data_IF_151769175715
#
_entry.id   IF_151769175715
#
_cell.length_a   1.000
_cell.length_b   1.000
_cell.length_c   1.000
_cell.angle_alpha   90.00
_cell.angle_beta   90.00
_cell.angle_gamma   90.00
#
_symmetry.space_group_name_H-M   'P 1'
#
loop_
_entity.id
_entity.type
_entity.pdbx_description
1 polymer ?
#
# COMPACT_ATOMS: atom_id res chain seq x y z
N UNK A 1 -26.14 3.56 -22.87
CA UNK A 1 -24.66 2.93 -22.84
C UNK A 1 -23.95 4.50 -21.89
N UNK A 2 -23.52 3.71 -21.05
CA UNK A 2 -22.31 4.49 -20.16
C UNK A 2 -21.79 3.89 -19.21
N UNK A 3 -21.85 2.76 -18.95
CA UNK A 3 -21.25 2.03 -17.86
C UNK A 3 -20.00 1.75 -18.08
N UNK A 4 -19.38 1.36 -19.05
CA UNK A 4 -17.76 1.03 -19.01
C UNK A 4 -17.10 2.15 -18.63
N UNK A 5 -17.26 3.63 -19.01
CA UNK A 5 -16.51 4.52 -18.70
C UNK A 5 -16.72 5.23 -17.09
N UNK A 6 -17.69 5.13 -16.57
CA UNK A 6 -17.90 5.67 -15.59
C UNK A 6 -17.59 4.37 -14.14
N UNK A 7 -17.89 3.57 -14.90
CA UNK A 7 -17.25 2.31 -13.90
C UNK A 7 -15.54 2.42 -13.88
N UNK A 8 -14.54 2.66 -15.09
CA UNK A 8 -13.41 2.96 -14.80
C UNK A 8 -13.09 4.19 -13.75
N UNK A 9 -13.88 5.12 -14.06
CA UNK A 9 -13.75 6.39 -13.49
C UNK A 9 -14.11 6.17 -11.73
N UNK A 10 -14.68 5.20 -11.32
CA UNK A 10 -15.49 4.81 -9.82
C UNK A 10 -14.11 3.80 -9.54
N UNK A 11 -13.16 2.64 -10.08
CA UNK A 11 -12.44 1.92 -10.03
C UNK A 11 -11.03 2.67 -9.55
N UNK A 12 -11.02 3.97 -10.39
CA UNK A 12 -9.99 4.45 -10.42
C UNK A 12 -9.82 5.68 -8.84
N UNK A 13 -10.91 5.95 -8.27
CA UNK A 13 -11.26 6.58 -7.15
C UNK A 13 -11.74 6.30 -6.02
N UNK A 14 -12.02 4.43 -6.38
CA UNK A 14 -12.22 3.81 -5.17
C UNK A 14 -10.61 3.31 -4.81
N UNK A 15 -9.57 3.07 -5.85
CA UNK A 15 -8.28 2.66 -5.48
C UNK A 15 -7.79 3.85 -4.92
N UNK A 16 -7.68 5.10 -5.29
CA UNK A 16 -7.06 6.15 -4.79
C UNK A 16 -7.48 6.53 -3.11
N UNK A 17 -8.64 6.30 -2.67
CA UNK A 17 -9.10 6.35 -1.22
C UNK A 17 -8.81 5.33 -0.39
N UNK A 18 -9.43 3.88 -0.68
CA UNK A 18 -8.40 2.86 -0.60
C UNK A 18 -6.92 2.89 -0.18
N UNK A 19 -6.28 3.23 -1.04
CA UNK A 19 -4.84 3.72 -0.75
C UNK A 19 -4.20 4.37 -0.08
N UNK A 20 -4.74 5.61 0.08
CA UNK A 20 -4.33 6.58 1.24
C UNK A 20 -5.19 6.45 2.39
N UNK A 21 -6.06 5.25 3.01
CA UNK A 21 -6.82 4.83 3.90
C UNK A 21 -5.69 3.79 4.39
N UNK A 22 -5.47 2.86 3.84
CA UNK A 22 -4.58 2.04 4.22
C UNK A 22 -2.94 2.62 4.40
N UNK A 23 -2.78 3.82 3.69
CA UNK A 23 -1.22 4.41 4.40
C UNK A 23 -1.11 5.49 5.46
N UNK A 24 -2.49 5.66 5.94
CA UNK A 24 -2.39 6.32 6.95
C UNK A 24 -3.34 5.29 7.87
N UNK A 25 -3.39 3.89 7.94
CA UNK A 25 -3.13 3.21 9.04
C UNK A 25 -2.31 2.75 8.82
N UNK A 26 -1.30 2.31 8.19
CA UNK A 26 0.51 1.94 8.28
C UNK A 26 1.24 3.21 8.82
N UNK A 27 0.54 4.29 9.38
CA UNK A 27 1.29 5.40 9.33
C UNK A 27 2.63 6.13 8.40
N UNK A 28 2.27 6.08 7.17
CA UNK A 28 3.44 6.48 6.34
C UNK A 28 2.97 7.85 5.71
N UNK A 29 4.52 8.36 6.01
CA UNK A 29 4.40 9.64 5.28
C UNK A 29 4.69 9.58 3.85
N UNK A 30 4.63 11.17 3.56
CA UNK A 30 3.98 11.66 1.52
C UNK A 30 5.10 11.13 1.60
N UNK A 31 6.76 11.72 2.07
CA UNK A 31 7.75 10.89 1.46
C UNK A 31 7.73 9.47 0.64
N UNK A 32 7.59 9.11 1.77
CA UNK A 32 7.39 7.27 1.61
C UNK A 32 6.54 7.17 0.74
N UNK A 33 5.35 7.62 0.89
CA UNK A 33 4.08 7.51 -0.28
C UNK A 33 4.91 7.53 -2.10
N UNK A 34 5.26 8.94 -2.04
CA UNK A 34 6.35 8.88 -3.20
C UNK A 34 7.07 8.18 -3.70
N UNK A 35 8.28 7.36 -2.81
CA UNK A 35 9.28 6.74 -3.07
C UNK A 35 8.40 5.37 -3.11
N UNK A 36 7.55 4.69 -2.62
CA UNK A 36 6.20 3.53 -2.72
C UNK A 36 6.05 3.75 -4.42
N UNK A 37 5.14 4.71 -4.35
CA UNK A 37 4.43 4.69 -6.08
C UNK A 37 5.52 5.00 -7.10
N UNK A 38 6.65 5.44 -6.69
CA UNK A 38 7.50 6.10 -7.77
C UNK A 38 7.28 7.28 -8.66
N UNK A 39 7.10 8.35 -7.71
CA UNK A 39 6.70 9.27 -8.32
C UNK A 39 7.06 10.20 -7.15
N UNK A 40 7.20 11.77 -7.77
CA UNK A 40 7.80 12.95 -6.81
C UNK A 40 6.65 13.14 -6.11
N UNK A 41 7.10 13.83 -4.70
CA UNK A 41 5.87 14.37 -3.75
C UNK A 41 5.22 15.72 -3.85
N UNK A 42 4.99 16.09 -5.21
CA UNK A 42 4.29 16.85 -5.57
C UNK A 42 3.31 16.17 -6.13
N UNK A 43 3.89 15.32 -6.86
CA UNK A 43 2.39 14.05 -7.81
C UNK A 43 1.86 13.35 -6.69
N UNK A 44 2.17 13.21 -5.74
CA UNK A 44 1.34 12.49 -4.48
C UNK A 44 0.57 13.68 -4.09
N UNK A 45 0.69 15.16 -3.87
CA UNK A 45 -0.35 16.13 -3.70
C UNK A 45 -1.45 15.94 -4.81
N UNK A 46 -0.83 16.31 -6.04
CA UNK A 46 -1.70 15.89 -7.07
C UNK A 46 -2.70 15.13 -7.19
N UNK A 47 -2.36 13.56 -6.81
CA UNK A 47 -2.82 12.09 -6.91
C UNK A 47 -4.22 12.43 -5.51
N UNK A 48 -3.29 12.83 -4.57
CA UNK A 48 -4.38 13.53 -3.03
C UNK A 48 -5.52 14.19 -4.00
N UNK A 49 -5.72 15.15 -4.41
CA UNK A 49 -6.66 16.20 -5.13
C UNK A 49 -7.15 15.87 -6.32
N UNK A 50 -6.73 15.18 -6.86
CA UNK A 50 -7.29 14.35 -8.11
C UNK A 50 -8.54 13.23 -7.44
N UNK A 51 -7.83 12.84 -6.17
CA UNK A 51 -8.54 11.21 -5.67
C UNK A 51 -8.64 10.19 -6.77
N UNK A 52 -7.65 10.13 -8.10
CA UNK A 52 -7.75 8.88 -9.10
C UNK A 52 -6.22 7.85 -9.00
N UNK A 53 -6.34 7.04 -9.08
CA UNK A 53 -5.51 5.99 -9.39
C UNK A 53 -5.58 5.22 -10.29
N UNK A 54 -5.06 4.94 -11.45
CA UNK A 54 -5.43 4.04 -12.80
C UNK A 54 -4.83 2.34 -12.28
N UNK A 55 -5.44 1.78 -11.63
CA UNK A 55 -5.30 0.52 -11.66
C UNK A 55 -4.55 -0.32 -12.61
N UNK A 56 -4.52 0.10 -14.10
CA UNK A 56 -3.77 -0.63 -14.60
C UNK A 56 -2.27 0.04 -15.36
N UNK A 57 -2.01 1.19 -13.93
CA UNK A 57 -0.69 1.86 -14.14
C UNK A 57 0.42 1.01 -13.13
N UNK A 58 1.53 1.23 -13.05
CA UNK A 58 2.44 0.97 -12.38
C UNK A 58 2.21 1.60 -10.92
N UNK A 59 1.51 2.34 -10.69
CA UNK A 59 1.39 3.33 -9.51
C UNK A 59 -0.18 2.66 -8.60
N UNK A 60 -0.71 1.83 -9.92
CA UNK A 60 -1.89 1.27 -9.43
C UNK A 60 -1.94 0.19 -8.71
N UNK A 61 -0.54 -0.09 -9.08
CA UNK A 61 -0.54 -2.03 -9.30
C UNK A 61 0.28 -1.55 -7.58
N UNK A 62 1.60 -0.70 -7.06
CA UNK A 62 2.19 -0.93 -6.31
C UNK A 62 1.21 -0.34 -5.47
N UNK A 63 -0.05 0.70 -5.21
CA UNK A 63 -0.58 0.91 -4.71
C UNK A 63 -1.62 0.28 -4.01
N UNK A 64 -1.98 -0.67 -4.79
CA UNK A 64 -2.99 -2.08 -4.70
C UNK A 64 -2.08 -3.31 -3.57
N UNK A 65 -0.78 -3.26 -3.98
CA UNK A 65 -0.01 -4.08 -3.10
C UNK A 65 0.24 -3.50 -2.09
N UNK A 66 -0.08 -2.25 -1.98
CA UNK A 66 0.14 -1.85 -0.39
C UNK A 66 -1.19 -1.96 0.64
N UNK A 67 -2.43 -2.03 -0.47
CA UNK A 67 -3.57 -2.03 0.13
C UNK A 67 -3.57 -3.09 0.94
N UNK A 68 -3.83 -4.80 -0.06
CA UNK A 68 -3.50 -5.77 -0.44
C UNK A 68 -2.48 -6.16 1.26
N UNK A 69 -0.67 -5.48 1.77
CA UNK A 69 -0.30 -5.42 2.43
C UNK A 69 -1.00 -5.10 3.71
N UNK A 70 -1.25 -3.83 4.13
CA UNK A 70 -1.71 -3.44 4.67
C UNK A 70 -3.63 -4.08 5.78
N UNK A 71 -4.11 -5.07 4.75
CA UNK A 71 -5.01 -6.05 4.53
C UNK A 71 -4.59 -7.06 5.50
N UNK A 72 -3.24 -8.02 4.67
CA UNK A 72 -2.98 -8.69 4.76
C UNK A 72 -2.19 -8.81 6.88
N UNK A 73 -1.75 -7.88 6.94
CA UNK A 73 -1.14 -7.12 8.48
C UNK A 73 -2.07 -7.16 9.52
N UNK A 74 -3.43 -6.53 9.09
CA UNK A 74 -4.70 -6.42 9.72
C UNK A 74 -5.28 -7.93 10.19
N UNK A 75 -5.50 -8.76 9.25
CA UNK A 75 -5.63 -10.35 8.83
C UNK A 75 -4.72 -10.84 10.07
N UNK A 76 -3.46 -10.99 10.06
CA UNK A 76 -2.53 -11.21 11.07
C UNK A 76 -2.66 -10.99 12.37
N UNK A 77 -2.78 -9.51 12.53
CA UNK A 77 -2.97 -9.33 13.86
C UNK A 77 -3.61 -9.43 14.65
N UNK A 78 -4.98 -9.72 14.02
CA UNK A 78 -6.20 -9.09 14.58
C UNK A 78 -6.82 -8.03 14.65
N UNK A 79 -6.55 -7.08 13.98
CA UNK A 79 -6.72 -5.78 13.88
C UNK A 79 -5.72 -4.80 14.79
N UNK A 80 -4.98 -5.37 15.90
CA UNK A 80 -3.83 -4.76 16.42
C UNK A 80 -2.68 -3.68 15.63
N UNK A 81 -3.03 -2.22 15.91
CA UNK A 81 -2.81 -1.28 15.27
C UNK A 81 -1.01 -1.34 15.80
N UNK A 82 -0.77 -1.35 17.37
CA UNK A 82 0.55 -1.61 17.41
C UNK A 82 1.16 -2.36 17.31
N UNK A 83 0.76 -3.65 17.58
CA UNK A 83 1.85 -4.80 16.68
C UNK A 83 1.87 -4.54 14.99
N UNK A 84 0.83 -3.99 14.21
CA UNK A 84 1.22 -3.78 13.15
C UNK A 84 2.15 -2.35 12.77
N UNK A 85 2.14 -1.34 13.79
CA UNK A 85 3.36 -0.36 13.56
C UNK A 85 4.45 -0.78 14.45
N UNK A 86 4.71 -1.76 15.20
CA UNK A 86 6.00 -2.01 15.75
C UNK A 86 6.27 -3.37 14.33
N UNK A 87 5.44 -4.35 14.03
CA UNK A 87 5.85 -4.72 12.75
C UNK A 87 6.58 -4.36 11.25
N UNK A 88 6.29 -2.91 11.01
CA UNK A 88 6.76 -2.46 10.27
C UNK A 88 8.27 -1.59 10.37
N UNK A 89 8.24 -1.43 11.57
CA UNK A 89 9.73 -0.64 12.16
C UNK A 89 10.66 -1.30 12.79
N UNK A 90 10.59 -2.62 13.28
CA UNK A 90 11.27 -3.38 14.00
C UNK A 90 12.03 -4.50 12.93
N UNK A 91 13.31 -4.82 13.05
CA UNK A 91 14.01 -5.78 11.50
C UNK A 91 13.19 -6.74 11.80
N UNK A 92 12.81 -7.12 11.19
CA UNK A 92 12.06 -8.86 11.05
C UNK A 92 13.38 -9.82 10.36
N UNK A 93 13.93 -11.16 10.62
CA UNK A 93 14.19 -11.81 10.73
C UNK A 93 14.23 -12.58 9.71
N UNK A 94 12.57 -12.82 9.47
CA UNK A 94 12.47 -13.26 8.31
C UNK A 94 12.76 -12.53 6.98
N UNK A 95 12.32 -11.55 6.75
CA UNK A 95 12.04 -10.39 5.58
C UNK A 95 13.61 -9.80 5.72
N UNK A 96 14.73 -10.29 6.77
CA UNK A 96 15.99 -10.12 6.60
C UNK A 96 15.92 -8.27 6.67
N UNK A 97 14.93 -7.49 7.55
CA UNK A 97 15.36 -5.91 7.29
C UNK A 97 14.28 -5.47 8.16
N UNK A 98 14.05 -4.24 7.73
CA UNK A 98 12.73 -3.29 8.47
C UNK A 98 11.89 -3.00 7.11
N UNK A 99 11.06 -3.72 7.61
CA UNK A 99 9.66 -3.78 6.72
C UNK A 99 9.61 -2.47 5.85
N UNK A 100 9.36 -1.43 6.41
CA UNK A 100 8.83 0.12 6.22
C UNK A 100 9.99 0.74 5.49
N UNK A 101 11.38 0.04 5.43
CA UNK A 101 12.13 0.41 4.31
C UNK A 101 12.28 -0.47 3.42
N UNK A 102 11.89 -1.52 3.44
CA UNK A 102 12.10 -2.75 2.15
C UNK A 102 10.98 -2.29 1.25
N UNK A 103 9.42 -2.07 1.98
CA UNK A 103 8.53 -1.21 1.28
C UNK A 103 8.70 -0.26 0.20
N UNK A 104 9.81 0.66 0.33
CA UNK A 104 10.12 1.40 -0.68
C UNK A 104 10.59 0.96 -1.77
N UNK A 105 11.43 0.10 -2.09
CA UNK A 105 11.56 -0.73 -3.07
C UNK A 105 10.70 -1.63 -3.85
N UNK A 106 10.17 -1.75 -4.88
CA UNK A 106 9.39 -2.72 -5.92
C UNK A 106 9.29 -4.50 -5.04
N UNK A 107 10.46 -4.49 -5.65
CA UNK A 107 10.76 -5.68 -5.10
C UNK A 107 10.53 -6.35 -3.54
N UNK A 108 10.82 -5.12 -2.54
CA UNK A 108 10.81 -5.40 -1.16
C UNK A 108 9.40 -5.27 -0.61
N UNK A 109 8.31 -4.51 -1.52
CA UNK A 109 7.39 -4.19 -1.55
C UNK A 109 6.48 -5.85 -1.56
N UNK A 110 6.82 -7.14 -2.19
CA UNK A 110 6.63 -8.16 -3.17
C UNK A 110 7.33 -8.92 -1.75
N UNK A 111 8.18 -8.98 -1.45
CA UNK A 111 8.99 -9.92 -0.49
C UNK A 111 8.25 -9.66 0.74
N UNK A 112 8.05 -7.83 1.20
CA UNK A 112 7.12 -8.25 2.72
C UNK A 112 5.45 -8.66 2.57
N UNK A 113 5.09 -8.33 1.67
CA UNK A 113 3.52 -8.63 1.47
C UNK A 113 3.50 -10.34 1.36
N UNK A 114 3.99 -10.93 0.01
CA UNK A 114 4.51 -12.69 0.58
C UNK A 114 4.35 -13.07 1.60
N UNK A 115 5.62 -12.25 2.36
CA UNK A 115 5.99 -12.90 3.55
C UNK A 115 4.32 -12.67 4.91
N UNK A 116 3.90 -11.96 4.60
CA UNK A 116 2.57 -11.55 5.16
C UNK A 116 1.31 -12.47 5.26
N UNK A 117 1.22 -12.50 3.49
CA UNK A 117 0.02 -13.40 3.18
C UNK A 117 0.27 -15.05 3.64
N UNK A 118 1.67 -15.51 3.80
CA UNK A 118 1.81 -16.90 3.83
C UNK A 118 1.93 -17.14 5.58
N UNK A 119 2.04 -16.05 6.33
CA UNK A 119 1.75 -16.03 7.67
C UNK A 119 0.77 -16.39 8.35
N UNK A 120 -0.46 -15.83 7.25
CA UNK A 120 -1.83 -16.05 7.85
C UNK A 120 -2.21 -17.80 7.26
N UNK A 121 -1.88 -18.46 7.07
CA UNK A 121 -1.99 -19.83 6.65
C UNK A 121 -1.59 -20.77 7.79
N UNK A 122 -1.22 -20.17 8.71
CA UNK A 122 -0.93 -21.09 10.16
C UNK A 122 -0.92 -20.56 11.21
#
# INVERSE_FOLDING_TARGET
MNTSSEQTLNNKTILAKAFFNASEQLNLSQTQLAVILGISEPAINKLRSECQIDPLSQQGERALSVIRLFKSLYDLSGGDRDWIQQFLKTKNQVTRGIPLKQIETAHGLVTVLQFVESSIQR
#
